data_IF_899208231059
#
_entry.id   IF_899208231059
#
_cell.length_a   1.000
_cell.length_b   1.000
_cell.length_c   1.000
_cell.angle_alpha   90.00
_cell.angle_beta   90.00
_cell.angle_gamma   90.00
#
_symmetry.space_group_name_H-M   'P 1'
#
loop_
_entity.id
_entity.type
_entity.pdbx_description
1 polymer ?
#
# COMPACT_ATOMS: atom_id res chain seq x y z
N UNK A 1 -9.73 16.62 10.72
CA UNK A 1 -9.13 15.45 10.28
C UNK A 1 -10.01 14.27 9.69
N UNK A 2 -9.46 13.93 8.71
CA UNK A 2 -10.43 12.99 8.04
C UNK A 2 -9.57 12.00 8.02
N UNK A 3 -10.65 10.21 8.49
CA UNK A 3 -9.74 8.89 8.63
C UNK A 3 -10.64 8.12 7.26
N UNK A 4 -9.74 7.55 6.51
CA UNK A 4 -10.24 6.95 5.50
C UNK A 4 -9.71 5.37 5.53
N UNK A 5 -10.89 3.94 5.88
CA UNK A 5 -10.67 3.02 6.10
C UNK A 5 -10.87 1.87 5.06
N UNK A 6 -10.43 1.23 4.26
CA UNK A 6 -10.72 0.57 3.23
C UNK A 6 -10.35 -1.11 3.39
N UNK A 7 -10.93 -1.99 2.78
CA UNK A 7 -10.46 -3.47 2.93
C UNK A 7 -10.41 -4.18 1.66
N UNK A 8 -9.69 -5.64 1.21
CA UNK A 8 -10.04 -6.07 0.32
C UNK A 8 -9.23 -7.66 0.91
N UNK A 9 -10.43 -8.61 0.14
CA UNK A 9 -9.74 -10.22 0.19
C UNK A 9 -9.07 -10.54 -0.55
N UNK A 10 -7.84 -11.23 -0.43
CA UNK A 10 -7.03 -11.56 -1.55
C UNK A 10 -7.21 -13.35 -1.31
N UNK A 11 -7.31 -13.81 -2.32
CA UNK A 11 -7.21 -15.16 -2.40
C UNK A 11 -5.51 -15.70 -2.88
N UNK A 12 -4.71 -15.30 -1.82
CA UNK A 12 -3.48 -15.87 -1.50
C UNK A 12 -2.96 -15.96 0.08
N UNK A 13 -1.92 -16.33 0.52
CA UNK A 13 -1.89 -16.57 1.80
C UNK A 13 -1.22 -15.16 2.51
N UNK A 14 -1.69 -14.89 3.87
CA UNK A 14 -0.76 -13.82 4.35
C UNK A 14 0.42 -13.74 3.99
N UNK A 15 1.47 -14.78 4.23
CA UNK A 15 2.84 -14.58 3.84
C UNK A 15 3.33 -14.57 3.03
N UNK A 16 2.32 -15.27 1.55
CA UNK A 16 2.90 -14.10 0.25
C UNK A 16 3.12 -12.89 0.00
N UNK A 17 1.77 -12.32 0.77
CA UNK A 17 1.11 -10.72 0.62
C UNK A 17 1.94 -9.97 1.33
N UNK A 18 1.96 -10.67 3.03
CA UNK A 18 3.52 -9.56 3.34
C UNK A 18 4.25 -9.57 3.23
N UNK A 19 5.28 -9.94 2.11
CA UNK A 19 6.28 -10.74 1.74
C UNK A 19 6.41 -9.86 0.45
N UNK A 20 5.52 -9.94 0.22
CA UNK A 20 5.53 -8.29 -1.29
C UNK A 20 5.65 -7.26 -0.70
N UNK A 21 4.20 -6.69 -0.15
CA UNK A 21 3.89 -5.46 0.93
C UNK A 21 4.92 -4.59 1.57
N UNK A 22 6.28 -6.01 2.53
CA UNK A 22 7.10 -5.62 2.89
C UNK A 22 7.99 -5.00 2.42
N UNK A 23 7.91 -5.12 1.09
CA UNK A 23 9.37 -4.64 -0.08
C UNK A 23 9.05 -3.49 -0.25
N UNK A 24 9.55 -2.59 0.53
CA UNK A 24 8.66 -1.19 0.10
C UNK A 24 9.13 -0.32 -0.81
N UNK A 25 10.58 -0.85 -1.40
CA UNK A 25 11.08 -0.33 -2.58
C UNK A 25 10.88 -0.85 -3.75
N UNK A 26 9.85 -1.82 -3.97
CA UNK A 26 9.38 -2.90 -4.84
C UNK A 26 8.05 -2.58 -5.22
N UNK A 27 7.04 -1.24 -4.63
CA UNK A 27 5.66 -1.21 -5.10
C UNK A 27 5.35 -1.28 -6.38
N UNK A 28 6.11 -0.82 -7.21
CA UNK A 28 6.35 0.00 -8.71
C UNK A 28 6.19 -1.56 -9.50
N UNK A 29 7.03 -2.76 -8.87
CA UNK A 29 7.05 -3.82 -9.54
C UNK A 29 6.46 -4.98 -9.21
N UNK A 30 6.04 -4.97 -7.51
CA UNK A 30 5.49 -6.47 -7.03
C UNK A 30 4.26 -6.19 -6.82
N UNK A 31 3.71 -5.08 -6.17
CA UNK A 31 2.22 -4.78 -5.78
C UNK A 31 1.14 -4.42 -6.49
N UNK A 32 1.66 -2.76 -7.10
CA UNK A 32 0.55 -2.09 -8.03
C UNK A 32 1.24 -1.34 -9.28
N UNK A 33 1.93 -2.58 -9.85
CA UNK A 33 2.23 -2.00 -10.85
C UNK A 33 1.28 -0.91 -12.33
N UNK A 34 1.98 0.15 -12.77
CA UNK A 34 0.81 1.07 -13.04
C UNK A 34 -0.01 1.82 -12.87
N UNK A 35 -0.34 1.38 -11.56
CA UNK A 35 -0.63 2.54 -10.34
C UNK A 35 0.51 3.39 -10.02
N UNK A 36 1.77 2.57 -9.84
CA UNK A 36 2.78 3.26 -9.52
C UNK A 36 3.87 2.78 -10.31
N UNK A 37 4.59 3.68 -11.08
CA UNK A 37 5.43 3.60 -12.24
C UNK A 37 7.16 3.83 -11.84
N UNK A 38 7.16 4.06 -10.65
CA UNK A 38 8.32 4.53 -10.18
C UNK A 38 8.19 4.29 -8.62
N UNK A 39 9.42 4.07 -7.80
CA UNK A 39 9.89 4.15 -6.75
C UNK A 39 11.10 4.15 -6.40
N UNK A 40 12.04 5.36 -5.64
CA UNK A 40 13.21 5.09 -5.36
C UNK A 40 13.33 5.19 -3.82
N UNK A 41 13.78 4.52 -3.32
CA UNK A 41 14.26 3.76 -1.64
C UNK A 41 15.24 4.61 -1.74
N UNK A 42 15.78 5.67 -0.67
CA UNK A 42 16.81 6.22 0.14
C UNK A 42 16.89 6.12 1.45
N UNK A 43 17.50 5.20 2.07
CA UNK A 43 17.25 5.18 3.62
C UNK A 43 15.64 5.20 4.01
N UNK A 44 15.23 5.80 4.71
CA UNK A 44 13.70 5.82 5.29
C UNK A 44 12.89 6.60 4.10
N UNK A 45 13.40 6.95 3.36
CA UNK A 45 12.59 7.83 2.40
C UNK A 45 12.33 6.80 0.97
N UNK A 46 11.19 6.84 0.35
CA UNK A 46 10.86 6.55 -0.93
C UNK A 46 10.49 7.80 -1.45
N UNK A 47 10.63 8.27 -3.02
CA UNK A 47 10.29 8.48 -3.84
C UNK A 47 9.45 8.08 -5.11
N UNK A 48 8.04 8.09 -4.51
CA UNK A 48 6.65 7.32 -6.16
C UNK A 48 6.59 8.39 -6.62
N UNK A 49 6.72 7.81 -8.20
CA UNK A 49 5.98 8.66 -8.64
C UNK A 49 4.77 7.77 -9.64
N UNK A 50 3.21 8.15 -9.78
CA UNK A 50 2.24 7.45 -9.90
C UNK A 50 1.99 7.16 -11.26
N UNK A 51 1.09 6.51 -11.97
CA UNK A 51 0.78 6.52 -13.03
C UNK A 51 0.58 7.75 -13.98
N UNK A 52 -0.30 8.56 -13.54
CA UNK A 52 -0.93 10.06 -13.45
C UNK A 52 0.10 10.77 -13.63
N UNK A 53 1.49 11.05 -12.96
CA UNK A 53 2.68 11.54 -13.56
C UNK A 53 2.88 11.97 -11.88
N UNK A 54 1.95 12.45 -10.86
CA UNK A 54 2.04 12.76 -9.92
C UNK A 54 3.85 12.06 -9.27
N UNK A 55 4.35 12.74 -7.93
CA UNK A 55 5.44 12.23 -8.09
C UNK A 55 5.40 13.35 -6.27
N UNK A 56 5.67 12.07 -4.72
CA UNK A 56 5.39 11.87 -3.80
C UNK A 56 6.37 11.52 -2.91
N UNK A 57 6.93 12.41 -2.61
CA UNK A 57 8.05 11.65 -1.19
C UNK A 57 7.24 11.15 0.19
N UNK A 58 7.56 9.85 0.54
CA UNK A 58 7.09 9.14 1.59
C UNK A 58 8.00 8.64 2.74
N UNK A 59 7.51 9.12 3.71
CA UNK A 59 8.62 8.39 4.91
C UNK A 59 8.26 7.07 5.38
N UNK A 60 8.96 6.50 5.04
CA UNK A 60 8.59 4.63 5.71
C UNK A 60 8.79 4.62 7.37
N UNK A 61 8.36 4.53 7.91
CA UNK A 61 7.77 4.93 9.27
C UNK A 61 7.61 3.86 9.82
N UNK A 62 6.97 2.69 9.69
CA UNK A 62 7.67 1.13 10.19
C UNK A 62 7.51 -0.12 9.11
N UNK A 63 8.08 -0.92 9.50
CA UNK A 63 7.31 -2.19 8.78
C UNK A 63 7.84 -3.10 9.89
N UNK A 64 6.18 -3.72 10.34
CA UNK A 64 6.61 -4.68 11.47
C UNK A 64 5.70 -6.04 11.18
N UNK A 65 6.96 -7.15 10.90
CA UNK A 65 6.93 -8.56 10.48
C UNK A 65 5.59 -9.26 11.50
N UNK A 66 6.07 -8.53 12.81
CA UNK A 66 5.17 -9.73 13.56
C UNK A 66 4.14 -9.30 13.22
N UNK A 67 3.25 -8.28 13.34
CA UNK A 67 1.86 -8.14 13.40
C UNK A 67 1.82 -7.39 11.70
N UNK A 68 2.70 -8.11 10.49
CA UNK A 68 2.60 -7.81 9.20
C UNK A 68 1.50 -6.47 8.53
N UNK A 69 2.65 -5.31 9.01
CA UNK A 69 1.69 -3.90 8.99
C UNK A 69 3.12 -3.16 8.64
N UNK A 70 2.73 -2.79 7.84
CA UNK A 70 3.44 -1.28 7.23
C UNK A 70 2.84 0.19 7.52
N UNK A 71 3.59 1.24 8.01
CA UNK A 71 3.05 2.55 8.14
C UNK A 71 3.81 3.00 7.53
N UNK A 72 3.51 4.58 7.07
CA UNK A 72 3.99 5.63 6.00
C UNK A 72 3.29 7.13 5.79
N UNK A 73 3.93 7.70 5.70
CA UNK A 73 3.69 9.30 6.13
C UNK A 73 4.00 10.29 4.48
N UNK A 74 2.93 10.70 3.96
CA UNK A 74 3.32 10.84 2.53
C UNK A 74 3.24 12.80 2.77
N UNK A 75 4.33 13.14 1.79
CA UNK A 75 4.35 14.90 2.07
C UNK A 75 4.84 14.73 0.84
N UNK A 76 4.05 16.45 0.57
CA UNK A 76 3.87 17.07 -0.72
C UNK A 76 2.00 16.82 -0.67
N UNK A 77 2.17 17.88 -2.18
CA UNK A 77 0.99 18.26 -3.07
C UNK A 77 -0.01 19.23 -2.09
N UNK A 78 -0.93 18.46 -1.79
CA UNK A 78 -2.13 19.34 -1.23
C UNK A 78 -2.29 18.94 0.33
N UNK A 79 -1.74 18.09 0.79
CA UNK A 79 -1.33 17.24 2.01
C UNK A 79 -0.97 18.19 3.07
N UNK A 80 -1.79 18.67 4.12
CA UNK A 80 -1.06 19.45 5.48
C UNK A 80 -0.77 18.44 6.64
N UNK A 81 -0.94 17.01 6.74
CA UNK A 81 -1.17 16.05 7.05
C UNK A 81 -1.33 14.45 6.56
N UNK A 82 -1.18 13.40 6.52
CA UNK A 82 -0.79 12.10 6.30
C UNK A 82 -0.26 11.12 7.02
N UNK A 83 -0.99 10.20 7.61
CA UNK A 83 -0.43 8.92 8.01
C UNK A 83 -1.04 7.97 7.65
N UNK A 84 -0.48 6.87 7.31
CA UNK A 84 -1.72 5.56 6.51
C UNK A 84 -0.82 4.40 7.17
N UNK A 85 -1.54 3.37 7.52
CA UNK A 85 -1.40 2.15 7.02
C UNK A 85 -1.73 0.75 6.99
N UNK A 86 -1.42 0.11 5.75
CA UNK A 86 -1.96 -1.46 5.23
C UNK A 86 -1.58 -2.33 6.49
N UNK A 87 -1.98 -3.88 7.08
CA UNK A 87 -1.76 -4.59 7.92
C UNK A 87 -2.42 -5.88 7.01
N UNK A 88 -2.06 -6.51 7.12
CA UNK A 88 -2.16 -7.94 6.34
C UNK A 88 -3.04 -9.04 7.61
N UNK A 89 -4.00 -9.80 7.57
CA UNK A 89 -4.76 -10.57 8.07
C UNK A 89 -4.98 -12.25 7.21
N UNK A 90 -4.89 -13.40 7.85
CA UNK A 90 -4.50 -14.54 7.42
C UNK A 90 -6.47 -14.63 7.86
N UNK A 91 -7.23 -14.99 6.46
CA UNK A 91 -8.27 -15.56 6.44
C UNK A 91 -8.34 -17.07 5.91
N UNK A 92 -7.60 -17.58 6.71
CA UNK A 92 -7.69 -19.22 6.58
C UNK A 92 -5.85 -19.28 5.99
N UNK A 93 -5.66 -20.57 5.52
CA UNK A 93 -3.92 -21.06 4.83
C UNK A 93 -3.64 -20.30 3.41
N UNK A 94 -4.39 -19.72 2.42
CA UNK A 94 -4.49 -20.00 1.24
C UNK A 94 -5.36 -17.98 0.82
N UNK A 95 -5.60 -17.93 2.34
CA UNK A 95 -6.66 -16.41 1.69
C UNK A 95 -6.24 -15.25 3.50
N UNK A 96 -5.95 -14.28 2.66
CA UNK A 96 -5.50 -13.07 3.48
C UNK A 96 -6.96 -11.80 3.28
N UNK A 97 -6.44 -11.02 4.30
CA UNK A 97 -7.15 -9.55 4.13
C UNK A 97 -6.63 -8.24 4.18
N UNK A 98 -6.47 -7.19 3.74
CA UNK A 98 -5.56 -6.15 3.63
C UNK A 98 -6.51 -5.04 4.06
N UNK A 99 -6.13 -4.32 5.24
CA UNK A 99 -6.70 -3.29 5.57
C UNK A 99 -5.70 -1.98 5.69
N UNK A 100 -6.25 -1.18 5.00
CA UNK A 100 -5.75 0.05 4.68
C UNK A 100 -6.59 1.37 5.14
N UNK A 101 -5.40 2.30 6.18
CA UNK A 101 -6.28 3.19 7.38
C UNK A 101 -5.21 4.79 6.80
N UNK A 102 -5.89 5.36 6.65
CA UNK A 102 -5.07 6.33 6.55
C UNK A 102 -6.09 7.88 7.28
N UNK A 103 -4.72 8.80 8.28
CA UNK A 103 -5.50 10.27 8.70
C UNK A 103 -4.70 10.30 7.61
N UNK A 104 -5.88 12.32 7.22
CA UNK A 104 -5.09 13.04 6.50
C UNK A 104 -6.02 14.29 6.80
N UNK A 105 -5.09 15.90 6.48
CA UNK A 105 -5.68 16.75 6.25
C UNK A 105 -5.25 17.05 4.70
N UNK A 106 -5.84 18.00 4.16
CA UNK A 106 -7.53 18.55 5.03
C UNK A 106 -8.56 17.84 4.26
N UNK A 107 -9.30 18.18 5.26
CA UNK A 107 -10.68 17.40 4.94
C UNK A 107 -10.93 17.03 3.38
N UNK A 108 -11.24 18.33 2.99
CA UNK A 108 -11.57 17.85 1.09
C UNK A 108 -10.43 17.15 0.27
N UNK A 109 -9.42 16.87 1.05
CA UNK A 109 -8.27 15.55 0.02
C UNK A 109 -9.23 14.22 0.03
N UNK A 110 -10.29 13.77 1.50
CA UNK A 110 -10.73 12.62 1.98
C UNK A 110 -11.09 11.47 0.65
N UNK A 111 -12.03 12.24 -0.65
CA UNK A 111 -12.89 11.63 -1.18
C UNK A 111 -11.39 11.61 -2.98
N UNK A 112 -10.70 12.05 -3.37
CA UNK A 112 -9.75 11.71 -4.09
C UNK A 112 -8.86 10.98 -3.18
N UNK A 113 -8.36 10.85 -2.30
CA UNK A 113 -7.60 9.96 -1.76
C UNK A 113 -8.20 8.66 -1.66
N UNK A 114 -9.69 8.55 -1.03
CA UNK A 114 -10.35 7.61 -0.86
C UNK A 114 -10.64 6.66 -2.25
N UNK A 115 -10.71 7.46 -3.03
CA UNK A 115 -10.54 7.00 -4.65
C UNK A 115 -9.54 6.65 -4.71
N UNK A 116 -8.49 6.83 -4.73
CA UNK A 116 -6.71 6.32 -4.91
C UNK A 116 -6.50 5.06 -4.17
N UNK A 117 -7.12 4.99 -2.92
CA UNK A 117 -7.04 4.01 -2.20
C UNK A 117 -7.62 2.54 -2.45
N UNK A 118 -8.83 2.90 -3.13
CA UNK A 118 -10.02 1.80 -3.93
C UNK A 118 -9.14 1.03 -5.43
N UNK A 119 -8.42 2.06 -5.79
CA UNK A 119 -7.39 1.60 -7.17
C UNK A 119 -6.53 1.14 -7.06
N UNK A 120 -5.77 1.39 -5.74
CA UNK A 120 -4.46 0.80 -5.53
C UNK A 120 -4.94 -0.86 -4.84
N UNK A 121 -6.22 -0.93 -4.08
CA UNK A 121 -6.44 -2.15 -3.54
C UNK A 121 -7.09 -2.99 -4.75
N UNK A 122 -7.31 -2.64 -5.71
CA UNK A 122 -7.93 -3.90 -7.12
C UNK A 122 -6.43 -3.74 -7.58
N UNK A 123 -5.91 -3.23 -7.51
CA UNK A 123 -4.30 -2.82 -8.88
C UNK A 123 -3.87 -4.33 -8.17
N UNK A 124 -3.67 -4.04 -6.75
CA UNK A 124 -2.66 -4.76 -5.77
C UNK A 124 -3.79 -6.61 -5.63
N UNK A 125 -4.59 -6.77 -6.03
CA UNK A 125 -5.65 -7.78 -5.71
C UNK A 125 -5.14 -8.47 -6.91
N UNK A 126 -5.30 -7.93 -8.23
CA UNK A 126 -5.13 -8.73 -9.41
C UNK A 126 -3.95 -9.16 -9.77
N UNK A 127 -3.12 -8.21 -9.37
CA UNK A 127 -1.42 -8.03 -9.36
C UNK A 127 -1.20 -9.43 -8.90
N UNK A 128 -1.55 -9.89 -7.54
CA UNK A 128 -0.99 -10.29 -6.19
C UNK A 128 -1.72 -12.19 -6.78
N UNK A 129 -3.24 -12.31 -6.94
CA UNK A 129 -3.81 -13.16 -7.63
C UNK A 129 -3.09 -13.42 -8.68
N UNK A 130 -2.65 -12.97 -9.47
CA UNK A 130 -1.90 -13.03 -11.21
C UNK A 130 -1.12 -13.47 -11.21
N UNK A 131 -0.37 -13.46 -9.92
CA UNK A 131 1.12 -13.58 -9.70
C UNK A 131 1.07 -15.21 -10.50
N UNK A 132 2.62 -15.47 -11.05
CA UNK A 132 3.04 -17.03 -10.66
C UNK A 132 3.77 -17.65 -10.08
N UNK A 133 4.26 -16.90 -8.88
CA UNK A 133 5.04 -16.88 -7.68
C UNK A 133 4.31 -18.11 -6.80
N UNK A 134 5.31 -19.14 -6.42
CA UNK A 134 4.30 -20.09 -5.86
C UNK A 134 3.96 -19.76 -4.85
N UNK A 135 2.87 -19.33 -4.05
CA UNK A 135 2.64 -19.06 -2.76
C UNK A 135 3.08 -19.93 -1.28
N UNK A 136 3.23 -21.27 -1.89
CA UNK A 136 3.71 -22.22 -1.00
C UNK A 136 5.30 -22.30 -0.67
N UNK A 137 6.24 -21.83 -1.59
CA UNK A 137 7.62 -21.89 -1.97
C UNK A 137 8.02 -20.88 -0.54
#
# INVERSE_FOLDING_TARGET
MATIRQEIGIDRSKEFVWDVIRDVGAIHKRLVPGFVVDCKLEGDWRTVTFGNGLVVRELIVSVDDKTCRHSWSARGGTLTHHNASVQVFAEGDNQSRVIWIADLMPNEAADAISEMIGQALKTMKRTLESSSADDSA
#
